data_IF_050799846616
#
_entry.id   IF_050799846616
#
_cell.length_a   1.000
_cell.length_b   1.000
_cell.length_c   1.000
_cell.angle_alpha   90.00
_cell.angle_beta   90.00
_cell.angle_gamma   90.00
#
_symmetry.space_group_name_H-M   'P 1'
#
loop_
_entity.id
_entity.type
_entity.pdbx_description
1 polymer ?
#
# COMPACT_ATOMS: atom_id res chain seq x y z
N UNK A 1 27.78 23.02 -1.66
CA UNK A 1 26.09 22.47 -0.88
C UNK A 1 24.99 22.45 -1.65
N UNK A 2 24.51 21.52 -2.38
CA UNK A 2 23.48 21.76 -3.25
C UNK A 2 22.45 22.44 -2.37
N UNK A 3 21.95 22.88 -3.55
CA UNK A 3 20.43 24.04 -3.17
C UNK A 3 19.13 23.41 -3.69
N UNK A 4 18.07 23.18 -3.12
CA UNK A 4 17.09 22.81 -3.53
C UNK A 4 16.02 24.21 -3.16
N UNK A 5 15.47 24.98 -4.32
CA UNK A 5 14.25 25.51 -4.63
C UNK A 5 13.19 25.10 -3.94
N UNK A 6 11.93 25.76 -3.38
CA UNK A 6 10.48 25.30 -3.09
C UNK A 6 9.76 26.57 -2.78
N UNK A 7 8.64 26.63 -3.43
CA UNK A 7 7.69 27.97 -3.23
C UNK A 7 8.64 29.50 -3.11
N UNK A 8 9.80 29.28 -4.29
CA UNK A 8 10.83 30.61 -4.31
C UNK A 8 11.52 30.48 -2.70
N UNK A 9 11.77 29.90 -2.27
CA UNK A 9 12.53 29.93 -1.09
C UNK A 9 13.76 29.10 -1.73
N UNK A 10 14.67 28.91 -0.66
CA UNK A 10 16.13 27.63 -1.15
C UNK A 10 16.54 27.42 0.01
N UNK A 11 16.60 26.14 -0.08
CA UNK A 11 17.27 25.54 1.03
C UNK A 11 18.70 24.97 0.81
N UNK A 12 19.56 24.78 2.00
CA UNK A 12 20.45 24.16 1.80
C UNK A 12 20.85 22.20 2.08
N UNK A 13 20.96 21.38 0.98
CA UNK A 13 20.76 20.10 1.21
C UNK A 13 21.86 19.33 2.17
N UNK A 14 21.88 18.88 3.09
CA UNK A 14 23.34 18.05 3.64
C UNK A 14 23.14 16.57 3.01
N UNK A 15 24.56 16.37 2.95
CA UNK A 15 25.48 15.30 1.94
C UNK A 15 24.38 13.67 2.34
N UNK A 16 23.95 13.07 1.70
CA UNK A 16 23.35 11.67 1.87
C UNK A 16 21.84 12.18 2.08
N UNK A 17 21.18 13.24 2.37
CA UNK A 17 19.64 13.39 2.22
C UNK A 17 19.05 12.89 1.07
N UNK A 18 17.66 13.07 1.01
CA UNK A 18 16.97 12.95 -0.39
C UNK A 18 16.24 14.34 -0.39
N UNK A 19 15.37 14.36 -1.31
CA UNK A 19 14.56 16.09 -1.55
C UNK A 19 13.59 16.00 -0.18
N UNK A 20 13.13 14.89 -0.24
CA UNK A 20 12.04 14.80 0.91
C UNK A 20 12.93 15.09 2.36
N UNK A 21 13.66 14.35 2.48
CA UNK A 21 14.64 14.66 4.14
C UNK A 21 14.86 16.19 4.47
N UNK A 22 15.40 16.40 2.93
CA UNK A 22 15.80 18.66 3.27
C UNK A 22 14.75 19.21 3.31
N UNK A 23 13.75 19.31 2.67
CA UNK A 23 12.31 19.93 2.90
C UNK A 23 11.84 19.90 3.79
N UNK A 24 11.67 18.45 4.65
CA UNK A 24 11.12 18.17 6.26
C UNK A 24 11.95 18.53 7.21
N UNK A 25 13.33 18.52 7.22
CA UNK A 25 14.94 19.30 7.61
C UNK A 25 14.43 20.61 8.40
N UNK A 26 13.44 21.63 6.82
CA UNK A 26 13.74 22.45 6.95
C UNK A 26 11.93 22.89 7.18
N UNK A 27 11.43 21.94 7.73
CA UNK A 27 9.83 22.06 8.68
C UNK A 27 8.85 22.03 7.02
N UNK A 28 9.50 22.22 6.03
CA UNK A 28 8.12 21.73 4.91
C UNK A 28 7.22 21.02 5.07
N UNK A 29 6.04 21.64 5.20
CA UNK A 29 4.95 20.41 5.08
C UNK A 29 4.66 19.58 3.45
N UNK A 30 5.68 18.78 3.57
CA UNK A 30 5.09 17.82 2.42
C UNK A 30 4.24 16.30 2.70
N UNK A 31 2.98 16.04 1.87
CA UNK A 31 2.59 14.77 2.60
C UNK A 31 4.05 13.61 2.05
N UNK A 32 3.34 12.98 3.28
CA UNK A 32 4.74 11.45 2.87
C UNK A 32 4.04 10.51 4.02
N UNK A 33 4.56 9.21 3.88
CA UNK A 33 4.00 8.08 4.20
C UNK A 33 4.98 7.05 4.52
N UNK A 34 5.32 6.39 3.37
CA UNK A 34 6.17 4.99 2.99
C UNK A 34 7.51 5.37 3.04
N UNK A 35 8.20 6.83 2.38
CA UNK A 35 9.75 6.62 2.48
C UNK A 35 10.53 6.08 1.60
N UNK A 36 9.47 5.19 0.90
CA UNK A 36 9.92 3.84 -0.19
C UNK A 36 9.36 3.78 -0.80
N UNK A 37 8.65 5.12 -1.97
CA UNK A 37 9.21 5.78 -3.10
C UNK A 37 7.42 4.25 -3.42
N UNK A 38 6.66 4.32 -2.41
CA UNK A 38 5.34 3.27 -3.44
C UNK A 38 4.20 4.04 -2.62
N UNK A 39 3.35 4.64 -1.74
CA UNK A 39 2.96 5.50 -1.26
C UNK A 39 2.46 6.83 -2.12
N UNK A 40 3.18 6.92 -3.12
CA UNK A 40 3.49 8.36 -4.09
C UNK A 40 2.85 9.91 -3.20
N UNK A 41 2.53 9.66 -1.54
CA UNK A 41 2.47 11.33 -1.38
C UNK A 41 3.57 12.08 -1.22
N UNK A 42 4.72 11.68 -1.11
CA UNK A 42 5.80 12.79 -1.57
C UNK A 42 6.23 13.04 -2.67
N UNK A 43 4.87 13.04 -4.13
CA UNK A 43 5.45 13.75 -4.87
C UNK A 43 5.56 14.70 -5.27
N UNK A 44 6.62 15.07 -6.09
CA UNK A 44 6.59 16.19 -6.32
C UNK A 44 7.52 16.52 -7.76
N UNK A 45 7.37 17.50 -8.88
CA UNK A 45 7.68 17.93 -9.92
C UNK A 45 8.97 18.60 -10.17
N UNK A 46 9.75 18.41 -11.05
CA UNK A 46 11.33 19.35 -11.66
C UNK A 46 10.97 18.98 -12.82
N UNK A 47 10.33 20.09 -14.16
CA UNK A 47 11.36 20.47 -15.20
C UNK A 47 12.89 20.32 -15.44
N UNK A 48 13.19 20.70 -14.52
CA UNK A 48 14.94 21.12 -14.85
C UNK A 48 15.99 19.60 -14.51
N UNK A 49 15.48 18.52 -14.09
CA UNK A 49 16.38 17.41 -13.56
C UNK A 49 16.21 16.65 -15.03
N UNK A 50 17.49 16.09 -15.61
CA UNK A 50 17.88 15.26 -16.64
C UNK A 50 17.00 13.74 -16.60
N UNK A 51 16.26 13.59 -16.99
CA UNK A 51 15.08 11.71 -17.06
C UNK A 51 16.30 10.77 -16.85
N UNK A 52 17.45 10.59 -17.18
CA UNK A 52 18.33 9.19 -16.18
C UNK A 52 18.53 9.58 -14.97
N UNK A 53 18.32 10.79 -14.06
CA UNK A 53 18.04 10.82 -12.73
C UNK A 53 16.79 10.41 -11.76
N UNK A 54 16.30 10.67 -13.07
CA UNK A 54 14.57 10.29 -12.19
C UNK A 54 14.35 9.07 -12.43
N UNK A 55 14.79 8.28 -12.83
CA UNK A 55 14.64 6.68 -13.28
C UNK A 55 13.88 5.98 -11.88
N UNK A 56 14.75 5.84 -11.05
CA UNK A 56 14.62 5.56 -9.95
C UNK A 56 13.47 6.09 -8.79
N UNK A 57 13.18 7.42 -8.91
CA UNK A 57 12.26 7.89 -8.48
C UNK A 57 11.46 8.29 -9.03
N UNK A 58 11.24 8.04 -10.37
CA UNK A 58 9.75 7.29 -11.17
C UNK A 58 9.08 6.11 -11.21
N UNK A 59 9.94 5.33 -10.21
CA UNK A 59 9.03 3.75 -10.31
C UNK A 59 7.88 4.30 -9.25
N UNK A 60 6.92 3.25 -10.15
CA UNK A 60 5.38 3.22 -10.10
C UNK A 60 4.91 4.43 -10.35
N UNK A 61 4.96 5.52 -10.84
CA UNK A 61 4.45 6.40 -11.35
C UNK A 61 4.08 5.88 -13.35
N UNK A 62 2.71 6.87 -13.26
CA UNK A 62 2.40 6.56 -14.42
C UNK A 62 2.86 7.00 -15.62
N UNK A 63 3.25 6.77 -17.01
CA UNK A 63 4.18 7.49 -17.95
C UNK A 63 3.59 9.04 -18.19
N UNK A 64 2.60 9.47 -18.17
CA UNK A 64 2.07 10.83 -17.55
C UNK A 64 2.48 11.64 -16.90
N UNK A 65 2.82 10.88 -15.51
CA UNK A 65 3.26 11.52 -14.48
C UNK A 65 4.64 11.25 -14.75
N UNK A 66 5.61 11.04 -14.86
CA UNK A 66 7.23 10.37 -15.98
C UNK A 66 7.27 11.81 -16.50
N UNK A 67 6.61 11.77 -18.05
CA UNK A 67 6.53 13.15 -18.86
C UNK A 67 6.32 14.11 -18.37
N UNK A 68 5.95 14.55 -17.13
CA UNK A 68 5.71 15.78 -16.18
C UNK A 68 6.58 16.40 -15.50
N UNK A 69 7.60 15.44 -15.71
CA UNK A 69 8.70 15.61 -14.67
C UNK A 69 8.43 15.15 -13.07
N UNK A 70 7.49 14.64 -12.79
CA UNK A 70 6.76 14.01 -11.65
C UNK A 70 7.84 13.04 -11.04
N UNK A 71 8.33 12.93 -9.77
CA UNK A 71 8.97 11.82 -9.02
C UNK A 71 8.50 11.73 -7.60
N UNK A 72 9.25 10.90 -6.95
CA UNK A 72 9.06 10.60 -5.50
C UNK A 72 10.40 11.13 -4.75
N UNK A 73 9.48 12.08 -4.10
CA UNK A 73 10.85 12.84 -3.38
C UNK A 73 11.93 12.31 -2.39
N UNK A 74 11.03 11.30 -1.55
CA UNK A 74 11.81 10.27 -0.69
C UNK A 74 12.55 9.24 -1.71
N UNK A 75 13.01 9.15 -3.13
CA UNK A 75 13.64 8.26 -3.55
C UNK A 75 14.53 9.30 -4.41
N UNK A 76 14.91 10.40 -4.64
CA UNK A 76 15.44 11.22 -5.14
C UNK A 76 16.71 11.72 -4.17
N UNK A 77 17.78 11.42 -4.60
CA UNK A 77 19.15 12.43 -3.63
C UNK A 77 18.98 13.49 -3.52
N UNK A 78 19.42 14.23 -2.68
CA UNK A 78 19.47 15.82 -2.69
C UNK A 78 20.83 16.17 -3.36
N UNK A 79 21.73 15.65 -4.17
CA UNK A 79 22.95 15.88 -4.73
C UNK A 79 23.32 16.86 -5.33
N UNK A 80 22.26 17.25 -5.77
CA UNK A 80 22.42 18.42 -7.09
C UNK A 80 21.13 19.54 -6.76
N UNK A 81 21.76 20.85 -6.93
CA UNK A 81 20.74 21.85 -7.09
C UNK A 81 19.69 21.92 -7.88
N UNK A 82 18.66 22.02 -7.92
CA UNK A 82 17.42 22.19 -8.76
C UNK A 82 16.02 22.90 -7.79
N UNK A 83 15.08 22.48 -8.39
CA UNK A 83 13.64 23.19 -7.97
C UNK A 83 12.91 22.65 -8.43
N UNK A 84 12.23 22.76 -7.54
CA UNK A 84 11.40 21.78 -7.14
C UNK A 84 9.55 22.11 -7.00
N UNK A 85 8.35 22.13 -7.43
CA UNK A 85 6.62 22.11 -7.04
C UNK A 85 6.40 21.40 -6.65
N UNK A 86 4.54 21.45 -6.03
CA UNK A 86 4.00 20.57 -6.10
C UNK A 86 3.03 20.06 -7.74
N UNK A 87 3.41 19.12 -7.89
CA UNK A 87 2.77 18.49 -9.50
C UNK A 87 1.47 19.18 -9.14
N UNK A 88 0.62 19.11 -10.12
CA UNK A 88 -1.05 19.19 -10.55
C UNK A 88 -1.32 18.22 -9.71
N UNK A 89 -1.83 18.16 -8.24
CA UNK A 89 -2.36 16.98 -7.49
C UNK A 89 -3.45 16.13 -8.18
N UNK A 90 -3.69 15.31 -8.29
CA UNK A 90 -4.78 14.69 -7.70
C UNK A 90 -5.56 15.45 -6.37
N UNK A 91 -6.77 15.82 -6.59
CA UNK A 91 -7.63 16.46 -5.43
C UNK A 91 -7.78 15.37 -4.45
N UNK A 92 -7.52 16.32 -3.38
CA UNK A 92 -7.74 15.69 -1.79
C UNK A 92 -9.48 15.44 -2.02
N UNK A 93 -10.02 14.50 -1.76
CA UNK A 93 -11.27 14.79 -1.45
C UNK A 93 -11.68 13.62 0.49
N UNK A 94 -12.97 14.64 0.49
CA UNK A 94 -13.24 14.19 1.70
C UNK A 94 -14.10 12.98 1.83
N UNK A 95 -13.75 12.56 2.46
CA UNK A 95 -14.81 11.27 2.72
C UNK A 95 -15.37 11.38 4.04
N UNK A 96 -16.27 10.58 4.69
CA UNK A 96 -17.31 10.90 5.91
C UNK A 96 -17.39 9.45 6.30
N UNK A 97 -17.01 8.85 7.48
CA UNK A 97 -16.97 7.69 7.56
C UNK A 97 -18.71 7.55 8.30
N UNK A 98 -19.09 6.30 7.47
CA UNK A 98 -20.27 5.66 7.35
C UNK A 98 -20.38 4.83 9.12
N UNK A 99 -19.43 3.25 8.80
CA UNK A 99 -19.57 2.67 10.20
C UNK A 99 -18.17 2.44 10.87
N UNK A 100 -17.62 2.30 11.71
CA UNK A 100 -16.25 2.01 12.81
C UNK A 100 -16.76 0.36 13.12
N UNK A 101 -16.30 -0.23 12.37
CA UNK A 101 -16.49 -2.31 13.04
C UNK A 101 -14.91 -2.83 13.67
N UNK A 102 -14.64 -3.22 14.61
CA UNK A 102 -13.60 -3.99 15.05
C UNK A 102 -13.77 -5.48 14.54
N UNK A 103 -13.02 -5.77 13.87
CA UNK A 103 -13.06 -7.08 13.26
C UNK A 103 -11.88 -8.39 14.60
N UNK A 104 -11.21 -7.57 15.57
CA UNK A 104 -10.36 -8.48 15.98
C UNK A 104 -9.35 -7.73 17.32
N UNK A 105 -8.90 -8.17 17.90
CA UNK A 105 -7.99 -7.35 19.04
C UNK A 105 -7.57 -6.28 18.28
N UNK A 106 -6.91 -5.94 16.58
CA UNK A 106 -6.05 -5.37 16.29
C UNK A 106 -6.22 -4.71 14.68
N UNK A 107 -7.46 -4.63 14.40
CA UNK A 107 -8.04 -5.06 13.27
C UNK A 107 -9.64 -3.99 13.36
N UNK A 108 -9.59 -3.34 12.15
CA UNK A 108 -10.63 -2.53 12.33
C UNK A 108 -11.47 -2.18 11.14
N UNK A 109 -12.86 -2.52 10.80
CA UNK A 109 -13.40 -2.05 9.50
C UNK A 109 -14.04 -1.11 9.08
N UNK A 110 -13.51 0.31 8.07
CA UNK A 110 -14.09 1.54 8.42
C UNK A 110 -14.78 1.66 6.67
N UNK A 111 -15.73 1.86 7.18
CA UNK A 111 -16.24 1.83 5.79
C UNK A 111 -17.21 3.28 5.33
N UNK A 112 -16.87 4.25 4.48
CA UNK A 112 -16.59 5.27 4.30
C UNK A 112 -17.71 5.66 2.87
N UNK A 113 -18.87 6.66 3.40
CA UNK A 113 -19.38 7.33 1.86
C UNK A 113 -18.34 7.95 1.20
N UNK A 114 -18.40 7.64 -0.27
CA UNK A 114 -17.32 8.44 -1.02
C UNK A 114 -18.00 8.15 -2.62
N UNK A 115 -17.85 9.03 -3.45
CA UNK A 115 -18.65 9.12 -4.80
C UNK A 115 -17.24 8.03 -5.84
N UNK A 116 -16.02 8.58 -5.34
CA UNK A 116 -14.95 8.06 -5.74
C UNK A 116 -15.26 6.41 -6.54
N UNK A 117 -14.48 6.28 -7.74
CA UNK A 117 -14.31 5.06 -8.82
C UNK A 117 -13.03 4.01 -8.14
N UNK A 118 -12.83 3.01 -8.12
CA UNK A 118 -11.87 2.57 -8.09
C UNK A 118 -11.85 0.81 -8.84
N UNK A 119 -11.06 0.70 -9.28
CA UNK A 119 -10.89 -1.32 -9.70
C UNK A 119 -10.28 -1.97 -8.48
N UNK A 120 -10.83 -3.25 -8.27
CA UNK A 120 -10.52 -4.43 -7.38
C UNK A 120 -9.00 -4.49 -7.10
N UNK A 121 -8.72 -3.89 -5.75
CA UNK A 121 -6.86 -4.34 -5.11
C UNK A 121 -6.17 -3.27 -5.32
N UNK A 122 -6.87 -1.99 -5.85
CA UNK A 122 -6.17 -0.63 -5.69
C UNK A 122 -6.23 0.01 -4.52
N UNK A 123 -5.04 0.93 -4.14
CA UNK A 123 -5.34 1.69 -2.55
C UNK A 123 -5.67 2.94 -2.29
N UNK A 124 -6.03 3.60 -1.70
CA UNK A 124 -5.73 5.22 -1.27
C UNK A 124 -4.65 5.43 -0.29
N UNK A 125 -4.56 6.77 0.16
CA UNK A 125 -3.92 7.84 0.45
C UNK A 125 -4.64 8.19 1.44
N UNK A 126 -4.72 7.94 3.00
CA UNK A 126 -5.47 8.51 4.28
C UNK A 126 -4.79 9.26 4.62
N UNK A 127 -5.16 10.41 5.38
CA UNK A 127 -5.09 11.20 6.18
C UNK A 127 -5.50 11.98 7.47
N UNK A 128 -5.65 12.52 7.97
CA UNK A 128 -6.34 13.00 8.88
C UNK A 128 -6.06 14.82 8.96
N UNK A 129 -4.82 14.94 8.70
CA UNK A 129 -4.26 16.15 8.75
C UNK A 129 -3.60 17.00 7.09
N UNK A 130 -3.48 16.06 6.40
CA UNK A 130 -3.37 16.37 5.08
C UNK A 130 -1.78 15.68 4.88
N UNK A 131 -0.93 15.94 6.27
CA UNK A 131 0.29 15.80 5.95
C UNK A 131 0.79 14.40 6.24
N UNK A 132 0.56 13.59 7.20
CA UNK A 132 0.41 12.38 7.46
C UNK A 132 -0.19 11.29 6.58
N UNK A 133 0.45 10.28 5.63
CA UNK A 133 -0.80 9.63 5.36
C UNK A 133 -0.16 8.08 5.46
N UNK A 134 -1.10 6.95 5.20
CA UNK A 134 -1.04 6.14 5.00
C UNK A 134 -1.99 5.20 3.71
N UNK A 135 -1.31 4.26 3.12
CA UNK A 135 -2.01 3.48 2.44
C UNK A 135 -2.50 2.51 2.55
N UNK A 136 -4.17 2.67 2.20
CA UNK A 136 -4.72 1.10 2.21
C UNK A 136 -5.42 1.09 1.33
N UNK A 137 -5.04 -0.19 0.88
CA UNK A 137 -6.23 -1.12 -0.18
C UNK A 137 -7.76 -1.28 0.60
N UNK A 138 -8.28 -1.12 -0.77
CA UNK A 138 -10.05 -1.40 -0.63
C UNK A 138 -10.37 -2.47 -0.07
N UNK A 139 -11.22 -3.16 0.12
CA UNK A 139 -11.43 -3.93 0.92
C UNK A 139 -12.35 -4.71 0.18
N UNK A 140 -13.20 -3.77 -1.17
CA UNK A 140 -14.46 -3.84 -1.42
C UNK A 140 -14.52 -3.73 -3.03
N UNK A 141 -14.92 -4.05 -4.26
CA UNK A 141 -15.01 -3.71 -5.18
C UNK A 141 -16.18 -2.50 -5.35
N UNK A 142 -15.86 -1.19 -6.21
CA UNK A 142 -16.74 -0.17 -6.34
C UNK A 142 -18.31 -0.82 -6.74
N UNK A 143 -18.27 -1.57 -7.48
CA UNK A 143 -19.14 -2.03 -7.80
C UNK A 143 -20.51 -2.84 -6.86
N UNK A 144 -19.86 -3.38 -5.76
CA UNK A 144 -20.60 -3.94 -4.81
C UNK A 144 -20.43 -3.38 -3.27
N UNK A 145 -20.49 -1.98 -2.98
CA UNK A 145 -20.53 -0.97 -2.19
C UNK A 145 -20.25 0.26 -1.87
N UNK A 146 -19.92 0.29 -0.52
CA UNK A 146 -18.96 1.81 -0.05
C UNK A 146 -17.17 1.44 -0.41
N UNK A 147 -16.66 2.36 -0.34
CA UNK A 147 -15.53 2.32 0.49
C UNK A 147 -15.26 1.78 1.20
N UNK A 148 -14.50 0.48 1.66
CA UNK A 148 -13.95 -0.29 3.18
C UNK A 148 -12.66 -0.46 3.16
N UNK A 149 -12.18 -0.29 4.09
CA UNK A 149 -10.63 -0.49 4.50
C UNK A 149 -10.29 -1.28 6.17
N UNK A 150 -9.58 -2.34 5.66
CA UNK A 150 -9.43 -3.00 7.48
C UNK A 150 -7.95 -2.37 7.31
N UNK A 151 -8.21 -2.22 8.70
CA UNK A 151 -7.03 -1.04 9.30
C UNK A 151 -6.46 -1.93 10.60
N UNK A 152 -5.25 -2.16 10.18
CA UNK A 152 -4.59 -3.02 11.34
C UNK A 152 -3.68 -1.68 12.17
N UNK A 153 -4.50 -2.01 13.59
CA UNK A 153 -4.13 -0.64 14.92
C UNK A 153 -3.03 -1.04 15.03
N UNK A 154 -1.94 -0.22 14.89
CA UNK A 154 -1.06 -0.31 16.12
C UNK A 154 -0.74 0.94 16.72
N UNK A 155 -0.34 0.37 17.98
CA UNK A 155 -0.93 1.50 19.20
C UNK A 155 0.23 2.57 19.61
N UNK A 156 1.82 2.31 18.78
CA UNK A 156 2.39 3.49 18.81
C UNK A 156 2.40 4.00 17.03
N UNK A 157 1.70 3.85 16.58
CA UNK A 157 0.95 4.13 15.31
C UNK A 157 0.18 5.38 14.87
N UNK A 158 0.95 6.74 15.20
CA UNK A 158 0.03 7.67 14.85
C UNK A 158 -0.99 7.82 14.42
N UNK A 159 -1.27 7.51 12.97
CA UNK A 159 -2.43 7.28 11.96
C UNK A 159 -3.13 6.15 12.56
N UNK A 160 -2.80 5.13 12.23
CA UNK A 160 -3.09 3.60 12.65
C UNK A 160 -4.22 3.88 13.85
N UNK A 161 -3.94 3.96 14.67
CA UNK A 161 -4.60 4.40 15.90
C UNK A 161 -5.48 4.89 16.16
N UNK A 162 -5.22 6.70 15.44
CA UNK A 162 -6.23 7.16 15.42
C UNK A 162 -7.23 7.38 14.40
N UNK A 163 -7.17 6.32 13.40
CA UNK A 163 -8.08 6.29 12.10
C UNK A 163 -9.27 4.92 13.19
N UNK A 164 -8.64 4.29 13.96
CA UNK A 164 -9.46 3.26 14.34
C UNK A 164 -10.14 3.48 15.93
N UNK A 165 -10.32 5.39 15.96
CA UNK A 165 -10.70 5.69 17.38
C UNK A 165 -12.13 6.74 16.52
N UNK A 166 -12.17 6.71 15.11
CA UNK A 166 -12.91 7.57 14.43
C UNK A 166 -14.34 7.04 15.07
N UNK A 167 -15.23 7.56 14.48
CA UNK A 167 -16.73 7.34 15.09
C UNK A 167 -17.80 7.78 13.90
N UNK A 168 -18.91 6.91 13.53
CA UNK A 168 -19.51 7.63 12.51
C UNK A 168 -19.63 9.08 12.19
N UNK A 169 -19.73 9.88 10.91
CA UNK A 169 -19.68 11.29 11.20
C UNK A 169 -18.05 12.06 11.13
N UNK A 170 -17.42 11.15 11.94
CA UNK A 170 -16.06 11.37 11.71
C UNK A 170 -15.36 11.62 9.97
N UNK A 171 -15.12 12.85 9.79
CA UNK A 171 -13.92 13.25 8.13
C UNK A 171 -12.65 13.04 7.99
N UNK A 172 -12.47 11.82 6.79
CA UNK A 172 -10.84 12.55 6.33
C UNK A 172 -10.70 12.70 5.34
N UNK A 173 -9.56 12.78 5.20
CA UNK A 173 -9.27 12.87 3.58
C UNK A 173 -8.51 11.79 2.95
N UNK A 174 -8.75 11.61 2.00
CA UNK A 174 -8.69 10.32 1.13
C UNK A 174 -7.91 10.91 -0.40
N UNK A 175 -6.68 10.26 -1.26
CA UNK A 175 -6.23 10.72 -2.75
C UNK A 175 -5.83 9.22 -3.18
N UNK A 176 -6.37 9.17 -4.35
CA UNK A 176 -6.32 8.15 -5.32
C UNK A 176 -7.78 7.87 -6.55
N UNK A 177 -7.62 6.58 -6.86
CA UNK A 177 -7.28 5.53 -6.76
C UNK A 177 -5.82 5.34 -7.19
N UNK A 178 -5.07 4.44 -6.21
CA UNK A 178 -3.32 4.37 -6.86
C UNK A 178 -3.42 2.82 -7.19
N UNK A 179 -2.58 2.53 -7.92
CA UNK A 179 -1.87 1.08 -7.89
C UNK A 179 -2.23 0.27 -8.71
N UNK A 180 -1.65 -1.27 -9.66
CA UNK A 180 -1.82 -1.39 -10.58
C UNK A 180 -2.23 -2.92 -10.35
N UNK A 181 -2.04 -3.44 -8.80
CA UNK A 181 -2.60 -4.42 -8.45
C UNK A 181 -4.08 -4.54 -8.41
N UNK A 182 -4.49 -5.37 -9.46
CA UNK A 182 -5.95 -5.07 -10.08
C UNK A 182 -6.06 -6.31 -10.60
N UNK A 183 -7.16 -7.00 -10.87
CA UNK A 183 -7.61 -7.97 -11.07
C UNK A 183 -7.55 -7.82 -13.13
N UNK A 184 -6.77 -8.58 -13.21
CA UNK A 184 -6.47 -9.07 -15.25
C UNK A 184 -7.31 -9.33 -15.49
N UNK A 185 -8.16 -8.70 -16.80
CA UNK A 185 -9.00 -9.03 -17.39
C UNK A 185 -8.14 -9.94 -18.62
N UNK A 186 -8.70 -11.21 -18.52
CA UNK A 186 -7.79 -12.12 -19.27
C UNK A 186 -9.25 -13.43 -20.11
N UNK A 187 -8.92 -13.38 -21.66
CA UNK A 187 -10.24 -14.55 -21.94
C UNK A 187 -9.69 -15.97 -21.98
N UNK A 188 -8.78 -16.71 -21.32
CA UNK A 188 -8.84 -17.82 -21.10
C UNK A 188 -9.23 -18.16 -19.16
N UNK A 189 -10.21 -18.91 -19.39
CA UNK A 189 -10.38 -19.24 -17.82
C UNK A 189 -9.31 -19.87 -17.17
N UNK A 190 -8.97 -19.47 -16.05
CA UNK A 190 -7.98 -19.94 -15.34
C UNK A 190 -8.37 -19.88 -13.71
N UNK A 191 -7.92 -20.84 -12.90
CA UNK A 191 -7.86 -21.04 -12.01
C UNK A 191 -7.29 -19.08 -10.94
N UNK A 192 -7.91 -18.84 -10.08
CA UNK A 192 -7.17 -17.66 -9.15
C UNK A 192 -7.11 -17.68 -7.96
N UNK A 193 -5.73 -17.81 -7.67
CA UNK A 193 -5.10 -18.12 -6.41
C UNK A 193 -4.93 -16.42 -5.84
N UNK A 194 -5.44 -16.57 -4.41
CA UNK A 194 -5.25 -15.57 -3.71
C UNK A 194 -4.58 -15.64 -2.26
N UNK A 195 -3.63 -15.24 -2.01
CA UNK A 195 -2.66 -15.87 -1.07
C UNK A 195 -2.54 -14.42 -0.12
N UNK A 196 -2.91 -14.65 1.09
CA UNK A 196 -2.90 -13.07 1.90
C UNK A 196 -2.84 -13.16 3.48
N UNK A 197 -2.00 -12.24 4.23
CA UNK A 197 -1.71 -12.60 5.42
C UNK A 197 -2.10 -10.85 6.31
N UNK A 198 -3.12 -11.31 7.28
CA UNK A 198 -3.34 -9.72 7.64
C UNK A 198 -4.18 -8.80 7.24
N UNK A 199 -3.84 -7.85 7.46
CA UNK A 199 -4.55 -6.58 6.52
C UNK A 199 -4.36 -7.08 4.78
N UNK A 200 -3.44 -7.61 4.53
CA UNK A 200 -3.23 -7.80 2.96
C UNK A 200 -4.35 -8.51 2.44
N UNK A 201 -5.55 -9.41 3.39
CA UNK A 201 -6.50 -9.73 3.07
C UNK A 201 -7.57 -8.35 2.31
N UNK A 202 -7.42 -7.22 2.37
CA UNK A 202 -8.43 -6.65 1.84
C UNK A 202 -8.52 -6.55 0.34
N UNK A 203 -7.26 -6.20 -0.03
CA UNK A 203 -6.87 -6.12 -1.91
C UNK A 203 -7.44 -7.43 -2.47
N UNK A 204 -7.56 -8.57 -1.53
CA UNK A 204 -7.48 -9.73 -2.26
C UNK A 204 -9.15 -9.92 -1.86
N UNK A 205 -9.97 -9.76 -1.19
CA UNK A 205 -11.30 -9.83 -0.58
C UNK A 205 -12.20 -9.02 -2.06
N UNK A 206 -11.21 -7.58 -2.18
CA UNK A 206 -11.93 -7.02 -3.10
C UNK A 206 -12.05 -7.81 -4.74
N UNK A 207 -10.89 -8.47 -4.98
CA UNK A 207 -10.21 -9.19 -6.34
C UNK A 207 -11.31 -10.02 -6.24
N UNK A 208 -11.16 -10.82 -5.24
CA UNK A 208 -12.05 -12.02 -5.13
C UNK A 208 -13.68 -11.75 -5.79
N UNK A 209 -14.16 -10.39 -4.85
CA UNK A 209 -15.85 -10.04 -5.00
C UNK A 209 -15.84 -9.92 -6.77
N UNK A 210 -15.20 -9.26 -7.04
CA UNK A 210 -15.11 -8.84 -8.59
C UNK A 210 -14.91 -9.89 -9.30
N UNK A 211 -14.25 -11.08 -9.18
CA UNK A 211 -13.89 -12.24 -9.90
C UNK A 211 -15.18 -13.21 -9.94
N UNK A 212 -16.00 -13.07 -8.61
CA UNK A 212 -17.31 -13.70 -8.91
C UNK A 212 -18.35 -13.34 -9.34
N UNK A 213 -18.38 -11.95 -10.12
CA UNK A 213 -18.82 -11.22 -11.03
C UNK A 213 -18.68 -11.44 -12.28
N UNK A 214 -17.56 -12.29 -12.65
CA UNK A 214 -17.05 -12.25 -13.86
C UNK A 214 -16.61 -13.87 -14.34
N UNK A 215 -17.24 -14.36 -15.33
CA UNK A 215 -17.02 -15.83 -15.89
C UNK A 215 -15.69 -16.09 -16.25
N UNK A 216 -14.75 -15.27 -15.85
CA UNK A 216 -13.60 -16.09 -16.55
C UNK A 216 -12.74 -16.96 -15.34
N UNK A 217 -13.00 -17.07 -14.18
CA UNK A 217 -12.24 -18.07 -13.18
C UNK A 217 -13.46 -18.98 -12.96
N UNK A 218 -12.91 -19.96 -13.31
CA UNK A 218 -13.88 -21.32 -13.20
C UNK A 218 -14.05 -21.73 -11.68
N UNK A 219 -12.36 -21.39 -10.64
CA UNK A 219 -12.14 -21.54 -9.58
C UNK A 219 -11.26 -20.55 -8.91
N UNK A 220 -11.69 -20.04 -7.03
CA UNK A 220 -11.42 -19.03 -7.08
C UNK A 220 -11.23 -19.93 -5.42
N UNK A 221 -9.82 -19.41 -5.18
CA UNK A 221 -9.43 -19.94 -3.92
C UNK A 221 -8.41 -19.05 -3.40
N UNK A 222 -9.07 -18.69 -1.63
CA UNK A 222 -8.02 -18.04 -1.19
C UNK A 222 -7.71 -18.44 0.06
N UNK A 223 -6.46 -18.58 0.20
CA UNK A 223 -5.47 -19.02 0.93
C UNK A 223 -5.20 -17.78 2.01
N UNK A 224 -5.76 -17.95 3.53
CA UNK A 224 -5.56 -16.57 4.35
C UNK A 224 -4.32 -17.36 5.30
N UNK A 225 -3.78 -16.73 5.80
CA UNK A 225 -2.23 -16.67 6.13
C UNK A 225 -1.93 -15.97 7.64
N UNK A 226 -2.01 -16.88 8.65
CA UNK A 226 -1.70 -15.87 9.57
C UNK A 226 0.09 -16.50 10.27
N UNK A 227 0.41 -15.64 11.39
CA UNK A 227 1.67 -15.97 12.19
C UNK A 227 1.04 -16.84 13.21
N UNK A 228 -0.15 -17.18 13.73
CA UNK A 228 -1.05 -17.37 14.69
C UNK A 228 -2.22 -17.61 14.63
N UNK A 229 -3.26 -18.15 15.22
CA UNK A 229 -4.52 -18.38 15.12
C UNK A 229 -5.29 -16.73 15.44
N UNK A 230 -4.76 -16.23 16.17
CA UNK A 230 -5.40 -14.74 16.81
C UNK A 230 -5.09 -13.85 15.80
N UNK A 231 -4.10 -14.13 14.81
CA UNK A 231 -3.97 -12.97 13.39
C UNK A 231 -4.51 -12.98 12.12
N UNK A 232 -5.79 -14.27 12.51
CA UNK A 232 -6.76 -14.44 11.75
C UNK A 232 -8.11 -13.58 12.20
N UNK A 233 -8.27 -12.60 10.95
CA UNK A 233 -10.00 -12.12 11.42
C UNK A 233 -10.97 -12.36 10.64
N UNK A 234 -12.03 -12.49 10.99
CA UNK A 234 -13.62 -12.43 10.07
C UNK A 234 -14.34 -10.97 9.79
N UNK A 235 -14.52 -11.04 8.55
CA UNK A 235 -15.21 -9.92 7.95
C UNK A 235 -16.46 -10.03 7.00
N UNK A 236 -17.42 -9.77 7.02
CA UNK A 236 -18.27 -9.10 6.51
C UNK A 236 -18.02 -9.71 5.13
N UNK A 237 -17.37 -8.68 4.35
CA UNK A 237 -16.88 -9.12 2.66
C UNK A 237 -16.03 -10.51 2.51
N UNK A 238 -15.50 -11.35 3.62
CA UNK A 238 -15.16 -12.67 3.65
C UNK A 238 -16.53 -13.78 3.84
N UNK A 239 -16.90 -13.45 4.66
CA UNK A 239 -18.21 -14.10 4.66
C UNK A 239 -19.43 -14.31 3.63
N UNK A 240 -19.49 -12.77 3.02
CA UNK A 240 -20.28 -12.90 1.73
C UNK A 240 -19.30 -13.91 0.57
N UNK A 241 -18.02 -13.94 0.38
CA UNK A 241 -17.41 -14.62 -0.04
C UNK A 241 -17.49 -16.27 -0.53
N UNK A 242 -17.65 -16.61 1.30
CA UNK A 242 -17.49 -17.93 1.60
C UNK A 242 -19.35 -18.31 1.24
N UNK A 243 -20.34 -17.38 1.65
CA UNK A 243 -21.47 -17.92 1.06
C UNK A 243 -21.55 -17.53 -0.68
N UNK A 244 -21.05 -16.95 -1.33
CA UNK A 244 -20.40 -17.37 -2.98
C UNK A 244 -20.31 -18.63 -3.82
N UNK A 245 -19.42 -19.39 -2.70
CA UNK A 245 -18.66 -20.72 -2.72
C UNK A 245 -17.12 -20.67 -3.03
N UNK A 246 -16.75 -19.63 -2.74
CA UNK A 246 -15.45 -19.66 -3.04
C UNK A 246 -15.02 -20.45 -1.73
N UNK A 247 -13.75 -20.71 -2.10
CA UNK A 247 -12.84 -21.70 -1.67
C UNK A 247 -12.51 -21.34 -0.41
N UNK A 248 -12.22 -21.14 0.76
CA UNK A 248 -11.23 -20.28 1.86
C UNK A 248 -10.65 -21.52 2.55
N UNK A 249 -8.98 -21.25 2.06
CA UNK A 249 -7.98 -22.23 3.12
C UNK A 249 -7.67 -21.06 3.99
N UNK A 250 -6.83 -21.73 5.17
CA UNK A 250 -6.43 -21.14 6.09
C UNK A 250 -5.37 -22.21 6.38
N UNK A 251 -3.95 -21.48 6.41
CA UNK A 251 -2.37 -21.93 6.96
C UNK A 251 -1.68 -20.97 8.13
N UNK A 252 -0.91 -21.61 9.28
CA UNK A 252 -0.41 -20.62 9.89
C UNK A 252 1.09 -20.77 9.43
N UNK A 253 1.61 -19.51 8.87
CA UNK A 253 2.64 -19.61 7.64
C UNK A 253 3.75 -19.58 8.68
N UNK A 254 4.26 -19.73 9.97
CA UNK A 254 5.41 -20.15 11.01
C UNK A 254 5.36 -21.40 10.89
N UNK A 255 4.58 -22.10 10.68
CA UNK A 255 4.39 -23.74 10.71
C UNK A 255 4.68 -24.21 9.52
N UNK A 256 6.06 -24.28 8.97
CA UNK A 256 6.63 -24.77 7.56
C UNK A 256 5.81 -26.20 7.14
N UNK A 257 5.52 -26.77 7.82
CA UNK A 257 4.53 -28.64 7.09
C UNK A 257 3.49 -28.37 7.30
N UNK A 258 2.67 -27.71 7.84
CA UNK A 258 1.24 -27.25 7.58
C UNK A 258 0.78 -26.42 6.35
N UNK A 259 2.31 -25.29 6.53
CA UNK A 259 1.77 -24.54 4.65
C UNK A 259 2.39 -24.94 3.47
N UNK A 260 3.37 -26.05 3.83
CA UNK A 260 4.05 -27.38 2.83
C UNK A 260 3.10 -27.77 2.47
N UNK A 261 2.21 -28.54 2.90
CA UNK A 261 1.15 -28.98 3.23
C UNK A 261 0.06 -28.85 1.90
N UNK A 262 -0.38 -27.62 2.33
CA UNK A 262 -1.58 -26.91 1.79
C UNK A 262 -1.44 -26.48 0.56
N UNK A 263 -0.02 -25.99 0.55
CA UNK A 263 0.51 -25.58 -1.04
C UNK A 263 0.61 -27.00 -2.22
N UNK A 264 1.08 -27.61 -1.24
CA UNK A 264 0.96 -29.30 -1.88
C UNK A 264 -0.38 -29.91 -2.13
N UNK A 265 -1.45 -29.51 -1.90
CA UNK A 265 -2.99 -29.73 -2.14
C UNK A 265 -3.03 -28.90 -3.01
N UNK A 266 -2.60 -27.76 -3.25
CA UNK A 266 -2.91 -26.65 -4.51
C UNK A 266 -2.16 -26.77 -5.36
N UNK A 267 -1.34 -27.18 -5.59
CA UNK A 267 -0.19 -27.84 -6.68
C UNK A 267 -0.83 -28.68 -7.70
N UNK A 268 -0.47 -27.90 -8.80
CA UNK A 268 0.08 -27.56 -9.63
C UNK A 268 -0.32 -26.37 -9.60
N UNK A 269 0.11 -25.41 -9.57
CA UNK A 269 -0.24 -23.89 -9.58
C UNK A 269 0.10 -23.50 -11.39
N UNK A 270 0.66 -24.26 -11.93
CA UNK A 270 0.68 -23.92 -13.92
C UNK A 270 -0.48 -23.50 -14.27
N UNK A 271 -0.29 -22.30 -15.19
CA UNK A 271 -1.16 -21.31 -15.73
C UNK A 271 -2.20 -20.76 -14.84
N UNK A 272 -2.15 -20.59 -13.25
CA UNK A 272 -2.85 -20.12 -12.21
C UNK A 272 -2.54 -18.39 -11.99
N UNK A 273 -3.31 -17.63 -11.85
CA UNK A 273 -3.50 -16.46 -11.64
C UNK A 273 -3.17 -16.67 -10.31
N UNK A 274 -1.63 -15.94 -9.61
CA UNK A 274 -1.82 -15.79 -8.37
C UNK A 274 -1.21 -14.07 -7.86
N UNK A 275 -2.21 -14.38 -6.86
CA UNK A 275 -1.98 -12.83 -5.94
C UNK A 275 -2.04 -13.02 -4.82
N UNK A 276 -0.76 -11.96 -4.27
CA UNK A 276 -0.09 -12.20 -2.81
C UNK A 276 0.14 -10.97 -2.84
N UNK A 277 -0.82 -10.62 -1.49
CA UNK A 277 -0.82 -9.70 -0.47
C UNK A 277 -0.46 -9.76 0.96
N UNK A 278 0.60 -8.86 1.44
CA UNK A 278 0.53 -8.66 3.07
C UNK A 278 1.99 -8.19 2.62
N UNK A 279 2.71 -8.38 4.49
CA UNK A 279 4.13 -7.97 4.73
C UNK A 279 5.08 -8.20 3.59
N UNK A 280 6.24 -7.24 3.62
CA UNK A 280 7.59 -7.68 2.09
C UNK A 280 7.79 -9.16 2.16
N UNK A 281 8.29 -9.31 3.75
CA UNK A 281 8.89 -10.88 4.07
C UNK A 281 7.89 -11.69 3.95
N UNK A 282 6.38 -11.86 3.86
CA UNK A 282 5.37 -12.55 3.70
C UNK A 282 5.37 -12.68 1.98
N UNK A 283 5.17 -11.84 1.23
CA UNK A 283 4.93 -11.62 0.21
C UNK A 283 6.60 -12.30 -0.66
N UNK A 284 7.68 -12.17 -0.55
CA UNK A 284 8.67 -12.40 -1.04
C UNK A 284 8.76 -14.28 -0.85
N UNK A 285 8.48 -14.33 0.25
CA UNK A 285 8.57 -16.19 0.74
C UNK A 285 7.46 -17.03 0.08
N UNK A 286 5.96 -16.41 -0.17
CA UNK A 286 5.37 -16.99 -1.08
C UNK A 286 5.53 -16.70 -2.27
N UNK A 287 6.02 -16.02 -2.69
CA UNK A 287 6.49 -15.69 -4.47
C UNK A 287 7.59 -17.24 -5.04
N UNK A 288 8.64 -16.89 -3.99
CA UNK A 288 9.10 -18.20 -4.28
C UNK A 288 8.58 -19.71 -4.23
N UNK A 289 7.95 -19.85 -3.16
CA UNK A 289 7.04 -21.19 -2.69
C UNK A 289 6.11 -21.04 -4.18
N UNK A 290 5.72 -20.41 -4.38
CA UNK A 290 4.84 -20.55 -5.84
C UNK A 290 5.43 -20.67 -6.93
N UNK A 291 6.50 -20.05 -6.97
CA UNK A 291 7.35 -20.08 -8.40
C UNK A 291 7.45 -21.79 -8.24
N UNK A 292 8.05 -22.59 -6.99
CA UNK A 292 8.63 -23.98 -6.63
C UNK A 292 7.51 -24.82 -7.31
N UNK A 293 6.26 -24.52 -6.84
CA UNK A 293 5.38 -25.31 -7.47
C UNK A 293 4.51 -25.06 -8.64
N UNK A 294 5.35 -24.87 -9.31
CA UNK A 294 5.08 -24.10 -10.87
C UNK A 294 4.26 -22.95 -11.59
N UNK A 295 4.12 -21.94 -10.84
CA UNK A 295 3.86 -20.58 -11.14
C UNK A 295 4.30 -20.28 -11.82
N UNK A 296 3.94 -19.45 -13.07
CA UNK A 296 4.86 -17.94 -13.87
C UNK A 296 5.39 -16.98 -13.26
N UNK A 297 6.03 -16.54 -13.52
CA UNK A 297 6.52 -15.13 -12.57
C UNK A 297 5.75 -14.31 -13.33
N UNK A 298 5.42 -14.33 -14.68
CA UNK A 298 4.26 -13.34 -15.19
C UNK A 298 2.88 -12.87 -14.72
N UNK A 299 2.75 -14.26 -13.98
CA UNK A 299 1.40 -14.98 -13.47
C UNK A 299 1.16 -14.65 -12.22
N UNK A 300 2.39 -13.86 -11.28
CA UNK A 300 2.13 -13.94 -10.23
C UNK A 300 2.03 -12.42 -9.78
N UNK A 301 1.48 -11.96 -8.93
CA UNK A 301 0.90 -10.33 -8.60
C UNK A 301 0.86 -10.13 -7.52
N UNK A 302 1.63 -8.83 -6.99
CA UNK A 302 2.23 -9.06 -5.74
C UNK A 302 1.79 -7.78 -5.08
N UNK A 303 1.03 -7.62 -3.98
CA UNK A 303 1.19 -6.59 -2.64
C UNK A 303 1.94 -6.13 -1.99
N UNK A 304 2.58 -5.76 -1.70
CA UNK A 304 3.93 -6.06 -0.24
C UNK A 304 3.20 -4.07 0.55
N UNK A 305 2.75 -4.28 1.85
CA UNK A 305 3.16 -3.52 2.92
C UNK A 305 4.04 -3.96 3.69
N UNK A 306 4.77 -2.17 4.17
CA UNK A 306 5.24 -1.81 4.17
C UNK A 306 5.14 -1.76 5.53
N UNK A 307 6.25 -2.01 6.54
CA UNK A 307 6.28 -1.65 8.04
C UNK A 307 7.18 -0.67 8.27
N UNK A 308 6.62 0.65 8.79
CA UNK A 308 7.12 1.97 8.64
C UNK A 308 7.39 2.08 10.24
N UNK A 309 7.55 1.19 11.02
CA UNK A 309 8.34 1.47 12.13
C UNK A 309 9.86 1.57 12.66
N UNK A 310 10.34 1.11 11.79
CA UNK A 310 12.02 1.50 11.67
C UNK A 310 12.11 2.24 10.78
N UNK A 311 11.77 2.77 9.66
CA UNK A 311 11.91 3.95 8.44
C UNK A 311 11.69 5.17 9.07
N UNK A 312 10.96 5.71 9.57
CA UNK A 312 10.34 6.54 10.41
C UNK A 312 11.56 6.92 11.79
N UNK A 313 12.03 6.18 12.27
CA UNK A 313 12.46 6.08 12.98
C UNK A 313 13.97 6.27 12.83
N UNK A 314 14.85 6.53 11.96
CA UNK A 314 16.35 6.40 11.24
C UNK A 314 16.02 7.52 10.24
N UNK A 315 14.72 8.43 9.98
CA UNK A 315 14.52 9.90 9.26
C UNK A 315 14.44 10.75 9.90
N UNK A 316 13.65 10.59 11.28
CA UNK A 316 13.88 11.16 12.48
C UNK A 316 15.25 11.86 12.59
N UNK A 317 16.12 10.50 13.19
CA UNK A 317 17.20 10.49 14.02
C UNK A 317 18.37 11.25 13.13
N UNK A 318 18.17 11.39 11.85
CA UNK A 318 19.01 11.46 10.73
C UNK A 318 18.19 13.43 10.87
N UNK A 319 17.25 13.52 10.54
CA UNK A 319 16.95 14.92 10.51
C UNK A 319 16.75 15.83 11.90
N UNK A 320 17.54 15.18 13.36
CA UNK A 320 17.76 15.55 14.47
C UNK A 320 19.20 16.83 14.16
N UNK A 321 19.30 17.69 14.63
CA UNK A 321 20.88 18.56 14.27
C UNK A 321 21.38 18.03 15.44
N UNK A 322 22.66 17.35 15.08
CA UNK A 322 24.26 16.65 16.33
C UNK A 322 24.05 18.24 16.85
N UNK A 323 23.38 18.24 18.57
CA UNK A 323 23.89 19.06 19.12
C UNK A 323 25.43 18.84 19.33
N UNK A 324 25.78 20.39 18.56
CA UNK A 324 27.25 20.37 19.32
C UNK A 324 27.58 20.52 20.30
N UNK A 325 28.55 19.36 20.90
CA UNK A 325 28.99 19.14 22.35
C UNK A 325 30.37 20.19 22.12
N UNK A 326 29.78 21.70 22.36
CA UNK A 326 31.01 22.45 22.88
C UNK A 326 31.81 21.70 24.08
N UNK A 327 33.01 21.28 23.92
CA UNK A 327 33.68 20.65 25.23
C UNK A 327 34.48 22.60 25.05
N UNK A 328 34.43 22.55 26.24
CA UNK A 328 35.44 23.77 27.06
C UNK A 328 36.65 22.62 27.22
#
# INVERSE_FOLDING_TARGET
MPILTFKGQTYSCEPGETVLGCLLRHQQAIPHGCLAGVCQSCCLQSHRVPTERLVEAQQGLSEAQCRNGEFLACQLPADHSLEVSLPAQKPWHTATLARSEQLSDTVWRLEFDSSLRWQPGQYFSLSLNGIDTRCYSAALPASQGPLVFHIQRHPEGRLSDALCRLTAGDTLQLQGPFGDFRLLEDSTPRRLLLIGSGTGLAPLLAIAGAATEDDQYDNIVLLRCARGITGLYESPELSRLINKGIHVETALWDDNDSLESTLRALAPLRGDHVYLSGSARFVQQFERRCFMHGASRSDIHKEMFLDFSQTTAQVLERAQPSDMNEKK
#
